data_IF_857941767688
#
_entry.id   IF_857941767688
#
_cell.length_a   1.000
_cell.length_b   1.000
_cell.length_c   1.000
_cell.angle_alpha   90.00
_cell.angle_beta   90.00
_cell.angle_gamma   90.00
#
_symmetry.space_group_name_H-M   'P 1'
#
loop_
_entity.id
_entity.type
_entity.pdbx_description
1 polymer ?
#
# COMPACT_ATOMS: atom_id res chain seq x y z
N UNK A 1 -7.45 -3.84 3.28
CA UNK A 1 -6.76 -4.45 2.45
C UNK A 1 -7.95 -6.14 2.63
N UNK A 2 -8.27 -6.72 1.62
CA UNK A 2 -8.46 -7.56 1.93
C UNK A 2 -7.31 -9.09 1.84
N UNK A 3 -7.43 -9.44 2.66
CA UNK A 3 -6.25 -10.99 2.81
C UNK A 3 -7.11 -12.47 2.79
N UNK A 4 -6.35 -13.63 2.24
CA UNK A 4 -7.88 -15.12 2.73
C UNK A 4 -7.11 -14.92 4.29
N UNK A 5 -6.14 -14.63 5.37
CA UNK A 5 -6.12 -14.41 6.65
C UNK A 5 -7.14 -13.94 6.79
N UNK A 6 -7.70 -12.69 6.66
CA UNK A 6 -8.46 -11.52 7.31
C UNK A 6 -9.79 -12.36 7.01
N UNK A 7 -10.09 -13.01 5.91
CA UNK A 7 -11.64 -13.77 5.95
C UNK A 7 -11.50 -14.75 6.57
N UNK A 8 -11.05 -15.17 7.43
CA UNK A 8 -11.07 -16.38 7.93
C UNK A 8 -11.24 -15.83 9.46
N UNK A 9 -11.83 -14.41 9.71
CA UNK A 9 -12.24 -13.83 10.78
C UNK A 9 -13.21 -12.49 10.62
N UNK A 10 -13.80 -12.09 8.72
CA UNK A 10 -14.87 -11.09 8.93
C UNK A 10 -14.64 -11.64 7.46
N UNK A 11 -16.43 -11.27 7.43
CA UNK A 11 -16.81 -11.16 5.79
C UNK A 11 -16.27 -9.64 5.16
N UNK A 12 -16.05 -9.83 3.79
CA UNK A 12 -16.21 -8.31 3.19
C UNK A 12 -16.99 -8.18 1.86
N UNK A 13 -17.03 -6.90 1.76
CA UNK A 13 -17.60 -7.11 0.04
C UNK A 13 -17.48 -6.76 -1.25
N UNK A 14 -17.66 -6.84 -2.08
CA UNK A 14 -16.69 -6.82 -3.62
C UNK A 14 -15.58 -5.70 -3.03
N UNK A 15 -14.75 -6.13 -3.60
CA UNK A 15 -13.79 -4.91 -3.47
C UNK A 15 -14.32 -3.70 -4.30
N UNK A 16 -13.81 -2.25 -3.86
CA UNK A 16 -13.70 -1.07 -4.66
C UNK A 16 -12.15 -0.15 -5.10
N UNK A 17 -11.72 -1.01 -4.46
CA UNK A 17 -10.22 -0.32 -5.07
C UNK A 17 -8.89 -1.40 -4.91
N UNK A 18 -8.23 -0.84 -5.93
CA UNK A 18 -6.87 -1.67 -6.01
C UNK A 18 -5.58 -0.62 -6.07
N UNK A 19 -5.20 -1.12 -4.92
CA UNK A 19 -3.67 -0.60 -4.74
C UNK A 19 -2.38 -1.41 -4.94
N UNK A 20 -1.25 -0.97 -4.75
CA UNK A 20 0.05 -2.06 -4.94
C UNK A 20 0.84 -1.35 -3.84
N UNK A 21 1.97 -2.38 -3.74
CA UNK A 21 2.66 -1.86 -2.68
C UNK A 21 3.98 -1.51 -3.70
N UNK A 22 4.39 -0.33 -3.32
CA UNK A 22 5.92 0.38 -3.60
C UNK A 22 6.79 0.64 -2.85
N UNK A 23 7.71 1.44 -2.87
CA UNK A 23 8.84 1.75 -1.92
C UNK A 23 8.81 3.39 -2.30
N UNK A 24 8.69 3.87 -0.80
CA UNK A 24 8.90 5.37 -0.74
C UNK A 24 10.48 5.50 0.02
N UNK A 25 11.49 6.39 -0.80
CA UNK A 25 12.93 6.54 -0.75
C UNK A 25 13.42 8.28 -1.09
N UNK A 26 14.30 8.15 -0.98
CA UNK A 26 14.58 9.89 -0.84
C UNK A 26 15.09 10.02 -2.46
N UNK A 27 14.46 11.12 -3.05
CA UNK A 27 14.77 11.28 -4.54
C UNK A 27 16.25 11.00 -5.12
N UNK A 28 17.26 11.15 -4.03
CA UNK A 28 18.49 10.89 -4.50
C UNK A 28 19.16 9.90 -3.78
N UNK A 29 18.55 8.90 -3.65
CA UNK A 29 18.62 7.45 -3.05
C UNK A 29 19.71 6.22 -4.17
N UNK A 30 19.59 6.58 -5.10
CA UNK A 30 19.97 5.87 -6.39
C UNK A 30 19.17 4.62 -6.20
N UNK A 31 17.97 4.42 -5.28
CA UNK A 31 17.01 3.34 -5.31
C UNK A 31 15.92 3.39 -6.71
N UNK A 32 16.27 2.88 -8.19
CA UNK A 32 15.34 3.30 -9.07
C UNK A 32 14.24 1.78 -9.40
N UNK A 33 14.89 0.32 -8.86
CA UNK A 33 14.31 -0.87 -8.90
C UNK A 33 14.36 -1.75 -7.58
N UNK A 34 13.50 -2.00 -7.26
CA UNK A 34 13.67 -3.69 -6.07
C UNK A 34 15.16 -4.02 -6.26
N UNK A 35 15.92 -3.75 -7.28
CA UNK A 35 17.27 -4.96 -7.21
C UNK A 35 18.14 -3.87 -6.41
N UNK A 36 18.00 -2.67 -6.66
CA UNK A 36 18.91 -1.38 -5.82
C UNK A 36 18.61 -1.19 -4.38
N UNK A 37 17.65 -2.54 -4.23
CA UNK A 37 18.04 -2.64 -2.62
C UNK A 37 19.11 -3.14 -2.22
N UNK A 38 20.01 -3.77 -2.97
CA UNK A 38 21.16 -4.60 -2.96
C UNK A 38 22.02 -3.98 -1.22
N UNK A 39 21.45 -4.32 -0.52
CA UNK A 39 22.57 -3.80 0.91
C UNK A 39 22.35 -3.01 1.45
N UNK A 40 21.17 -3.08 1.38
CA UNK A 40 20.58 -1.88 1.87
C UNK A 40 19.43 -2.01 3.04
N UNK A 41 18.81 -1.11 3.69
CA UNK A 41 17.84 -1.23 4.79
C UNK A 41 16.53 -0.77 4.56
N UNK A 42 15.52 -1.90 4.49
CA UNK A 42 14.43 -1.35 4.37
C UNK A 42 13.60 -1.57 5.77
N UNK A 43 12.90 -0.14 5.68
CA UNK A 43 11.34 -0.35 6.75
C UNK A 43 10.06 -1.17 6.21
N UNK A 44 9.60 -1.05 7.34
CA UNK A 44 8.60 -2.09 7.01
C UNK A 44 6.99 -1.74 8.03
N UNK A 45 5.95 -1.83 7.90
CA UNK A 45 5.31 -1.40 9.16
C UNK A 45 4.67 -2.95 9.86
N UNK A 46 4.49 -3.31 10.97
CA UNK A 46 4.11 -4.59 11.57
C UNK A 46 3.05 -5.06 11.44
N UNK A 47 2.26 -5.94 10.96
CA UNK A 47 1.29 -6.50 10.48
C UNK A 47 0.68 -5.52 9.55
N UNK A 48 1.28 -5.17 8.76
CA UNK A 48 0.87 -4.47 7.08
C UNK A 48 0.65 -6.01 6.12
N UNK A 49 0.21 -5.49 5.02
CA UNK A 49 -0.04 -6.63 4.08
C UNK A 49 1.49 -6.64 2.82
N UNK A 50 2.00 -5.01 3.20
CA UNK A 50 3.27 -5.31 2.57
C UNK A 50 4.00 -5.94 3.20
N UNK A 51 4.19 -6.18 4.36
CA UNK A 51 5.07 -7.21 5.23
C UNK A 51 4.78 -8.43 5.15
N UNK A 52 3.18 -8.78 4.97
CA UNK A 52 3.24 -10.33 4.61
C UNK A 52 3.58 -10.55 3.13
N UNK A 53 3.30 -9.01 2.16
CA UNK A 53 3.62 -9.60 0.67
C UNK A 53 5.20 -10.02 0.42
N UNK A 54 6.20 -8.87 1.47
CA UNK A 54 7.63 -9.09 1.30
C UNK A 54 8.02 -10.54 1.86
N UNK A 55 7.20 -11.55 2.82
CA UNK A 55 7.43 -12.60 3.34
C UNK A 55 7.31 -13.69 2.42
N UNK A 56 5.93 -13.56 1.68
CA UNK A 56 5.23 -14.57 0.75
C UNK A 56 5.97 -14.58 -0.74
N UNK A 57 6.29 -13.49 -1.51
CA UNK A 57 6.76 -13.19 -2.31
C UNK A 57 8.36 -12.63 -2.57
N UNK A 58 9.44 -13.60 -1.85
CA UNK A 58 10.36 -13.37 -1.71
C UNK A 58 11.32 -13.28 -2.88
N UNK A 59 10.96 -13.27 -4.14
CA UNK A 59 11.72 -12.98 -5.60
C UNK A 59 11.82 -11.58 -6.25
N UNK A 60 10.26 -10.73 -5.31
CA UNK A 60 10.50 -9.30 -5.53
C UNK A 60 10.78 -8.20 -5.01
N UNK A 61 11.18 -8.49 -3.83
CA UNK A 61 12.42 -7.48 -2.68
C UNK A 61 13.11 -7.95 -1.88
N UNK A 62 12.74 -9.37 -0.97
CA UNK A 62 13.39 -9.83 -0.23
C UNK A 62 14.98 -10.50 -1.05
N UNK A 63 15.01 -11.05 -2.01
CA UNK A 63 15.97 -11.84 -2.01
C UNK A 63 17.61 -10.93 -2.67
N UNK A 64 16.87 -9.46 -2.21
CA UNK A 64 17.87 -8.32 -2.91
C UNK A 64 18.61 -7.71 -1.34
N UNK A 65 17.65 -8.26 -0.09
CA UNK A 65 18.22 -7.13 1.28
C UNK A 65 19.18 -8.40 1.45
N UNK A 66 20.39 -7.55 2.04
CA UNK A 66 21.30 -8.68 2.91
C UNK A 66 20.69 -8.78 4.90
N UNK A 67 19.79 -7.94 4.84
CA UNK A 67 19.24 -7.86 6.29
C UNK A 67 17.53 -8.23 6.59
N UNK A 68 17.02 -8.12 7.89
CA UNK A 68 15.74 -8.26 7.52
C UNK A 68 15.57 -6.78 8.02
N UNK A 69 13.83 -6.62 7.18
CA UNK A 69 13.72 -4.91 7.46
C UNK A 69 13.60 -4.77 8.76
N UNK A 70 13.71 -3.36 9.17
CA UNK A 70 13.38 -3.06 10.43
C UNK A 70 11.91 -2.50 10.57
N UNK A 71 11.41 -3.11 11.71
CA UNK A 71 9.51 -3.14 12.06
C UNK A 71 9.40 -1.73 12.24
N UNK A 72 8.20 -0.63 11.58
CA UNK A 72 7.67 -0.09 12.40
C UNK A 72 6.06 0.02 12.79
N UNK A 73 5.75 0.76 14.13
CA UNK A 73 4.38 0.58 14.55
C UNK A 73 3.34 1.70 13.36
N UNK A 74 4.14 2.68 12.78
CA UNK A 74 3.28 3.60 12.17
C UNK A 74 4.36 3.88 10.96
N UNK A 75 3.38 3.80 9.40
CA UNK A 75 4.27 4.62 8.27
C UNK A 75 5.07 5.78 8.59
N UNK A 76 4.46 6.68 9.19
CA UNK A 76 5.30 7.91 9.84
C UNK A 76 6.31 7.90 10.40
N UNK A 77 6.46 6.66 11.08
CA UNK A 77 7.84 6.35 11.72
C UNK A 77 9.11 6.21 10.85
N UNK A 78 8.74 4.94 10.26
CA UNK A 78 9.12 4.56 8.63
C UNK A 78 9.74 5.56 8.12
N UNK A 79 8.71 6.28 7.50
CA UNK A 79 9.20 7.48 6.79
C UNK A 79 9.95 8.64 7.34
N UNK A 80 9.84 8.88 8.76
CA UNK A 80 10.48 9.81 9.27
C UNK A 80 12.65 9.36 9.25
N UNK A 81 12.30 7.77 9.46
CA UNK A 81 14.00 7.20 9.52
C UNK A 81 14.22 7.09 7.93
N UNK A 82 13.53 6.77 7.42
CA UNK A 82 14.12 7.34 5.51
C UNK A 82 14.83 8.65 5.27
N UNK A 83 13.99 9.78 5.96
CA UNK A 83 14.25 11.18 6.05
C UNK A 83 15.64 11.61 6.31
N UNK A 84 15.96 10.76 7.70
CA UNK A 84 17.24 10.76 8.29
C UNK A 84 18.03 10.00 7.81
N UNK A 85 18.15 9.24 7.42
CA UNK A 85 18.79 8.18 6.52
C UNK A 85 19.13 6.98 7.48
N UNK A 86 18.51 6.90 8.51
CA UNK A 86 18.07 5.68 8.96
C UNK A 86 18.49 4.10 8.12
N UNK A 87 17.10 4.10 7.67
CA UNK A 87 17.10 3.45 6.36
C UNK A 87 16.98 3.64 5.00
N UNK A 88 16.89 2.86 4.17
CA UNK A 88 16.78 3.59 2.86
C UNK A 88 15.85 3.90 2.00
N UNK A 89 14.88 2.53 2.65
CA UNK A 89 13.40 2.90 1.58
C UNK A 89 12.46 2.26 2.59
N UNK A 90 11.44 2.76 2.67
CA UNK A 90 10.13 1.58 3.19
C UNK A 90 9.24 1.54 2.18
N UNK A 91 8.64 -0.33 2.57
CA UNK A 91 7.69 -1.15 1.43
C UNK A 91 5.99 -0.04 2.36
N UNK A 92 5.40 0.48 1.33
CA UNK A 92 4.52 0.99 1.73
C UNK A 92 3.00 0.58 0.59
N UNK A 93 1.98 0.93 1.39
CA UNK A 93 0.72 1.22 0.36
C UNK A 93 1.30 2.60 -1.05
N UNK A 94 0.34 1.95 -1.90
CA UNK A 94 1.15 3.56 -2.90
C UNK A 94 0.12 4.42 -2.63
N UNK A 95 -1.13 4.35 -2.57
CA UNK A 95 -1.82 5.36 -2.33
C UNK A 95 -1.84 5.78 -1.19
N UNK A 96 -1.38 5.76 0.35
CA UNK A 96 -0.59 6.32 1.30
C UNK A 96 0.32 7.11 0.94
N UNK A 97 1.72 6.53 0.15
CA UNK A 97 2.83 7.33 -0.68
C UNK A 97 1.98 8.60 -1.07
N UNK A 98 1.39 8.47 -2.21
CA UNK A 98 1.27 9.18 -3.15
C UNK A 98 0.46 10.70 -2.53
N UNK A 99 -0.38 9.99 -1.78
CA UNK A 99 -1.06 10.93 -0.96
C UNK A 99 -0.05 11.80 0.25
N UNK A 100 0.89 11.14 0.68
CA UNK A 100 1.52 11.45 2.09
C UNK A 100 2.85 12.36 0.76
N UNK A 101 3.09 12.37 -0.81
CA UNK A 101 4.23 12.96 -1.72
C UNK A 101 3.66 14.28 -1.87
N UNK A 102 1.68 14.48 -1.76
CA UNK A 102 0.87 15.52 -2.12
C UNK A 102 0.68 16.09 -1.12
N UNK A 103 0.76 16.26 0.07
CA UNK A 103 0.94 16.79 1.06
C UNK A 103 1.94 17.17 2.33
N UNK A 104 3.31 16.37 1.94
CA UNK A 104 4.07 17.03 2.30
C UNK A 104 5.32 17.71 2.33
N UNK A 105 5.03 18.96 2.89
CA UNK A 105 5.81 20.12 2.99
C UNK A 105 7.17 19.79 3.10
N UNK A 106 7.78 19.30 3.15
CA UNK A 106 8.84 19.04 3.64
C UNK A 106 10.35 19.47 2.93
N UNK A 107 11.52 19.24 3.49
CA UNK A 107 12.59 20.30 2.18
C UNK A 107 13.10 19.14 1.53
N UNK A 108 13.02 17.66 1.96
CA UNK A 108 13.67 16.21 1.97
C UNK A 108 12.64 15.82 0.86
N UNK A 109 13.21 16.27 -0.65
CA UNK A 109 13.00 15.55 -2.02
C UNK A 109 12.65 13.82 -1.62
N UNK A 110 11.52 13.14 -1.71
CA UNK A 110 11.29 12.23 -2.18
C UNK A 110 10.25 11.24 -3.66
N UNK A 111 10.72 10.08 -3.46
CA UNK A 111 9.73 9.01 -4.49
C UNK A 111 9.56 7.66 -4.41
N UNK A 112 8.83 7.58 -5.32
CA UNK A 112 7.80 6.75 -5.56
C UNK A 112 8.82 5.42 -6.49
N UNK A 113 9.22 4.39 -5.94
CA UNK A 113 9.89 3.16 -6.59
C UNK A 113 8.68 2.01 -6.79
N UNK A 114 8.29 1.83 -8.01
CA UNK A 114 7.24 0.73 -7.91
C UNK A 114 8.41 -0.61 -8.11
N UNK A 115 6.78 -1.75 -7.33
CA UNK A 115 7.69 -3.02 -7.30
C UNK A 115 6.88 -4.10 -8.06
N UNK A 116 7.03 -5.58 -8.28
CA UNK A 116 6.35 -6.32 -8.47
C UNK A 116 5.00 -7.26 -7.68
N UNK A 117 5.04 -6.62 -6.77
CA UNK A 117 3.93 -7.10 -6.02
C UNK A 117 2.92 -7.77 -6.79
N UNK A 118 1.51 -8.54 -6.03
CA UNK A 118 0.89 -8.75 -6.47
C UNK A 118 -0.13 -7.88 -5.92
N UNK A 119 -0.92 -6.94 -6.89
CA UNK A 119 -1.76 -6.02 -6.56
C UNK A 119 -2.99 -6.23 -4.97
N UNK A 120 -3.10 -5.74 -4.33
CA UNK A 120 -4.18 -5.40 -3.30
C UNK A 120 -5.01 -4.94 -3.65
N UNK A 121 -6.24 -5.71 -2.79
CA UNK A 121 -8.22 -5.12 -2.78
C UNK A 121 -8.51 -4.89 -1.68
N UNK A 122 -9.52 -3.51 -1.67
CA UNK A 122 -9.54 -3.09 -0.57
C UNK A 122 -11.39 -3.04 -1.00
N UNK A 123 -11.62 -3.41 0.47
CA UNK A 123 -13.44 -4.00 0.49
C UNK A 123 -13.68 -3.70 2.02
N UNK A 124 -14.96 -3.61 2.56
CA UNK A 124 -15.72 -3.07 3.84
C UNK A 124 -15.67 -4.24 4.14
N UNK A 125 -14.69 -4.61 5.58
CA UNK A 125 -14.89 -5.59 6.46
C UNK A 125 -16.23 -5.33 7.44
N UNK A 126 -16.92 -6.92 7.83
CA UNK A 126 -18.03 -6.75 8.22
C UNK A 126 -17.55 -8.03 9.19
N UNK A 127 -18.89 -7.92 9.93
CA UNK A 127 -18.58 -9.17 11.03
C UNK A 127 -19.51 -10.28 9.86
N UNK A 128 -19.34 -11.69 9.99
CA UNK A 128 -19.53 -12.64 9.25
C UNK A 128 -20.95 -12.82 9.29
N UNK A 129 -21.78 -13.00 10.32
CA UNK A 129 -23.24 -12.75 10.37
C UNK A 129 -23.72 -11.51 9.50
N UNK A 130 -23.59 -10.41 9.07
CA UNK A 130 -23.82 -9.26 8.69
C UNK A 130 -24.24 -9.71 7.07
N UNK A 131 -24.94 -10.39 6.66
CA UNK A 131 -25.07 -10.81 5.33
C UNK A 131 -26.08 -9.61 4.70
N UNK A 132 -27.02 -9.41 5.02
CA UNK A 132 -27.86 -8.36 4.57
C UNK A 132 -27.02 -6.94 4.32
N UNK A 133 -26.62 -6.23 5.26
CA UNK A 133 -25.72 -5.24 5.09
C UNK A 133 -24.61 -5.34 4.37
N UNK A 134 -23.96 -6.47 4.16
CA UNK A 134 -23.08 -7.06 2.85
C UNK A 134 -23.61 -6.73 1.20
N UNK A 135 -24.78 -7.13 1.56
CA UNK A 135 -25.74 -7.24 0.09
C UNK A 135 -26.11 -5.32 -0.20
N UNK A 136 -26.61 -4.79 0.67
CA UNK A 136 -27.10 -3.28 0.48
C UNK A 136 -25.35 -2.87 0.30
N UNK A 137 -24.53 -3.16 1.08
CA UNK A 137 -22.94 -2.47 0.61
C UNK A 137 -22.65 -2.78 -0.87
N UNK A 138 -22.32 -4.19 -1.06
CA UNK A 138 -22.25 -4.46 -2.41
C UNK A 138 -23.17 -3.57 -3.55
N UNK A 139 -24.42 -3.33 -2.83
CA UNK A 139 -25.14 -2.61 -4.34
C UNK A 139 -24.98 -1.33 -4.48
N UNK A 140 -24.46 -0.58 -3.03
CA UNK A 140 -24.07 0.88 -2.94
C UNK A 140 -22.98 1.26 -4.33
N UNK A 141 -22.13 0.19 -3.77
CA UNK A 141 -20.69 0.04 -4.79
C UNK A 141 -20.74 -0.29 -5.97
N UNK A 142 -21.43 -1.18 -6.66
CA UNK A 142 -21.93 -1.38 -7.95
C UNK A 142 -22.78 -0.01 -8.50
N UNK A 143 -23.16 0.73 -7.58
CA UNK A 143 -24.08 2.09 -7.73
C UNK A 143 -23.08 2.92 -8.24
N UNK A 144 -22.17 3.63 -7.03
CA UNK A 144 -21.18 3.95 -7.26
C UNK A 144 -20.06 4.04 -8.49
N UNK A 145 -19.61 2.85 -8.86
CA UNK A 145 -19.02 2.32 -9.85
C UNK A 145 -20.08 2.73 -11.17
N UNK A 146 -21.01 2.54 -11.39
CA UNK A 146 -21.94 2.62 -12.40
C UNK A 146 -21.87 3.99 -12.78
N UNK A 147 -22.18 4.86 -11.68
CA UNK A 147 -22.91 6.47 -12.30
C UNK A 147 -21.08 7.45 -11.88
N UNK A 148 -20.20 6.74 -12.07
CA UNK A 148 -18.70 7.39 -12.46
C UNK A 148 -18.66 7.82 -10.90
N UNK A 149 -19.70 7.93 -10.03
CA UNK A 149 -18.88 8.54 -8.74
C UNK A 149 -17.40 8.18 -8.06
N UNK A 150 -17.14 6.77 -7.95
CA UNK A 150 -15.99 6.19 -7.79
C UNK A 150 -14.73 6.59 -8.94
N UNK A 151 -15.16 6.89 -10.16
CA UNK A 151 -13.81 7.48 -11.05
C UNK A 151 -13.81 8.81 -10.27
N UNK A 152 -14.82 9.56 -10.11
CA UNK A 152 -14.56 11.20 -10.05
C UNK A 152 -14.07 11.33 -8.21
N UNK A 153 -14.05 10.44 -8.01
CA UNK A 153 -13.29 10.58 -6.53
C UNK A 153 -11.75 9.84 -6.72
N UNK A 154 -12.04 8.86 -7.06
CA UNK A 154 -10.08 8.17 -7.41
C UNK A 154 -9.45 9.05 -8.25
N UNK A 155 -9.39 9.92 -9.48
CA UNK A 155 -9.00 11.75 -9.94
C UNK A 155 -9.08 12.26 -8.63
N UNK A 156 -10.16 12.65 -7.75
CA UNK A 156 -9.72 13.92 -6.96
C UNK A 156 -8.51 13.81 -5.65
N UNK A 157 -8.83 12.53 -5.34
CA UNK A 157 -7.75 12.02 -3.82
C UNK A 157 -6.50 11.14 -4.11
N UNK A 158 -6.38 10.74 -5.49
CA UNK A 158 -5.21 10.26 -5.99
C UNK A 158 -4.83 10.53 -7.30
N UNK A 159 -5.52 11.37 -8.16
CA UNK A 159 -5.30 11.84 -9.41
C UNK A 159 -5.44 11.03 -10.60
N UNK A 160 -5.82 9.31 -10.41
CA UNK A 160 -5.91 9.05 -11.50
C UNK A 160 -7.40 8.58 -11.84
N UNK A 161 -8.08 8.39 -12.79
CA UNK A 161 -9.79 7.84 -12.61
C UNK A 161 -9.82 6.63 -12.56
N UNK A 162 -8.91 5.87 -12.71
CA UNK A 162 -9.00 4.00 -13.00
C UNK A 162 -8.13 3.55 -11.79
N UNK A 163 -7.81 4.23 -10.62
CA UNK A 163 -7.22 3.73 -9.39
C UNK A 163 -7.99 2.97 -8.78
N UNK A 164 -9.47 2.94 -8.92
CA UNK A 164 -10.80 2.22 -8.58
C UNK A 164 -11.07 1.43 -9.34
N UNK A 165 -10.96 0.01 -9.46
CA UNK A 165 -11.72 -1.10 -10.53
C UNK A 165 -12.33 -1.91 -9.72
#
# INVERSE_FOLDING_TARGET
TMTPERAKHAAFTKPYHEDNQVLLTKANSGINTPQDMHGKQLGVQSGSVGFDDFNQNPKVLKQYLGTKPVQYDTFDKAINDVKVGRINAVLIDGDYAKYYLAHNHSNEPMKLVKTNFPPDYDAVGLRKQDKTLREKLNKAIENLHRDGTEARLSKKYFGDPDAVK
#
